data_IF_928531000285
#
_entry.id   IF_928531000285
#
_cell.length_a   1.000
_cell.length_b   1.000
_cell.length_c   1.000
_cell.angle_alpha   90.00
_cell.angle_beta   90.00
_cell.angle_gamma   90.00
#
_symmetry.space_group_name_H-M   'P 1'
#
loop_
_entity.id
_entity.type
_entity.pdbx_description
1 polymer ?
#
# COMPACT_ATOMS: atom_id res chain seq x y z
N UNK A 1 8.13 -23.23 4.98
CA UNK A 1 8.72 -21.46 5.17
C UNK A 1 7.76 -20.88 6.15
N UNK A 2 8.52 -20.52 6.76
CA UNK A 2 7.93 -19.56 8.14
C UNK A 2 7.57 -17.93 7.86
N UNK A 3 6.54 -17.63 7.28
CA UNK A 3 6.17 -16.05 7.29
C UNK A 3 5.77 -15.31 8.53
N UNK A 4 6.27 -14.42 9.07
CA UNK A 4 6.07 -13.60 9.91
C UNK A 4 5.17 -12.07 9.20
N UNK A 5 4.08 -11.34 9.44
CA UNK A 5 3.38 -10.42 9.00
C UNK A 5 3.81 -9.35 10.55
N UNK A 6 3.84 -8.42 10.15
CA UNK A 6 3.80 -6.95 11.35
C UNK A 6 3.34 -5.48 10.61
N UNK A 7 2.24 -5.32 11.61
CA UNK A 7 1.67 -4.02 11.46
C UNK A 7 2.48 -3.09 11.76
N UNK A 8 2.46 -2.18 11.00
CA UNK A 8 3.49 -1.17 11.68
C UNK A 8 3.14 0.20 11.32
N UNK A 9 3.26 1.44 12.16
CA UNK A 9 3.06 2.97 12.01
C UNK A 9 4.88 4.02 12.20
N UNK A 10 5.45 3.16 12.72
CA UNK A 10 6.44 3.68 13.07
C UNK A 10 7.67 3.37 11.48
N UNK A 11 8.10 4.52 10.74
CA UNK A 11 8.90 4.54 9.56
C UNK A 11 10.11 4.04 9.75
N UNK A 12 10.67 4.72 11.02
CA UNK A 12 11.97 4.20 11.40
C UNK A 12 12.04 2.81 11.74
N UNK A 13 11.05 1.53 11.49
CA UNK A 13 11.80 0.26 11.35
C UNK A 13 12.25 -0.48 10.34
N UNK A 14 13.92 -1.16 10.56
CA UNK A 14 14.37 -1.42 9.47
C UNK A 14 14.25 -2.08 8.68
N UNK A 15 13.59 -3.23 8.36
CA UNK A 15 13.12 -4.04 7.69
C UNK A 15 12.05 -3.51 7.07
N UNK A 16 11.26 -2.34 7.09
CA UNK A 16 10.24 -1.85 6.15
C UNK A 16 11.76 -0.76 5.23
N UNK A 17 12.31 -0.18 5.79
CA UNK A 17 12.99 0.99 5.44
C UNK A 17 14.22 0.15 4.30
N UNK A 18 14.94 -0.98 4.63
CA UNK A 18 15.09 -2.11 4.19
C UNK A 18 15.04 -2.57 2.18
N UNK A 19 13.73 -2.27 2.46
CA UNK A 19 12.63 -3.13 1.69
C UNK A 19 11.94 -2.03 0.75
N UNK A 20 11.90 -0.96 1.10
CA UNK A 20 11.26 0.49 0.87
C UNK A 20 12.31 0.89 -0.25
N UNK A 21 13.36 0.60 -0.04
CA UNK A 21 15.17 1.19 -1.12
C UNK A 21 15.15 0.10 -1.45
N UNK A 22 14.86 -1.49 -1.74
CA UNK A 22 14.88 -2.23 -2.67
C UNK A 22 13.79 -1.99 -3.90
N UNK A 23 12.69 -1.61 -3.50
CA UNK A 23 11.50 -1.50 -3.94
C UNK A 23 11.70 0.26 -5.25
N UNK A 24 12.30 1.12 -4.71
CA UNK A 24 12.69 2.18 -5.55
C UNK A 24 13.67 2.22 -6.49
N UNK A 25 14.70 1.08 -5.76
CA UNK A 25 16.07 0.90 -6.77
C UNK A 25 15.65 -0.02 -7.84
N UNK A 26 14.59 -0.65 -7.94
CA UNK A 26 13.61 -0.96 -8.81
C UNK A 26 13.19 -1.18 -9.85
N UNK A 27 12.35 0.09 -9.40
CA UNK A 27 11.29 1.09 -10.46
C UNK A 27 12.32 2.21 -11.11
N UNK A 28 13.50 2.09 -10.64
CA UNK A 28 14.32 3.28 -11.21
C UNK A 28 14.03 5.14 -10.65
N UNK A 29 13.79 4.75 -9.19
CA UNK A 29 13.71 5.89 -8.37
C UNK A 29 14.81 6.55 -7.45
N UNK A 30 15.34 7.71 -7.57
CA UNK A 30 16.87 7.87 -6.80
C UNK A 30 15.88 8.77 -5.44
N UNK A 31 16.44 8.61 -4.45
CA UNK A 31 15.74 9.57 -3.28
C UNK A 31 17.33 9.69 -2.70
N UNK A 32 17.15 11.67 -2.85
CA UNK A 32 18.68 11.99 -2.04
C UNK A 32 18.53 12.22 -0.75
N UNK A 33 17.73 12.30 0.32
CA UNK A 33 17.06 12.45 1.19
C UNK A 33 15.98 11.15 1.93
N UNK A 34 17.10 9.63 1.87
CA UNK A 34 16.08 9.11 2.92
C UNK A 34 15.43 8.98 4.03
N UNK A 35 16.41 9.71 4.94
CA UNK A 35 15.93 9.84 6.04
C UNK A 35 14.90 11.52 6.60
N UNK A 36 14.71 12.22 5.55
CA UNK A 36 13.78 12.85 5.33
C UNK A 36 12.41 12.31 5.09
N UNK A 37 12.69 11.60 3.75
CA UNK A 37 11.52 10.64 3.42
C UNK A 37 10.34 10.19 4.34
N UNK A 38 11.45 9.15 5.40
CA UNK A 38 10.65 8.10 6.33
C UNK A 38 10.73 9.13 7.45
N UNK A 39 10.65 10.20 7.67
CA UNK A 39 10.88 11.35 8.53
C UNK A 39 9.17 11.77 8.63
N UNK A 40 9.02 12.45 7.30
CA UNK A 40 7.46 12.54 6.59
C UNK A 40 6.73 11.85 6.84
N UNK A 41 6.93 10.48 6.60
CA UNK A 41 5.97 9.83 6.83
C UNK A 41 5.33 8.97 8.03
N UNK A 42 6.38 9.79 9.11
CA UNK A 42 6.35 9.61 10.41
C UNK A 42 5.25 10.61 11.06
N UNK A 43 5.43 11.88 9.92
CA UNK A 43 4.76 13.38 10.69
C UNK A 43 3.17 13.33 10.00
N UNK A 44 2.76 12.32 8.46
CA UNK A 44 1.63 12.80 8.23
C UNK A 44 0.49 12.40 9.02
N UNK A 45 -0.17 13.14 9.39
CA UNK A 45 -1.55 13.07 10.34
C UNK A 45 -2.35 11.79 9.43
N UNK A 46 -2.27 11.68 8.59
CA UNK A 46 -3.27 11.06 7.74
C UNK A 46 -3.21 9.65 7.97
N UNK A 47 -2.37 8.69 8.96
CA UNK A 47 -2.19 7.75 9.53
C UNK A 47 -1.91 6.64 8.73
N UNK A 48 -0.59 7.39 8.23
CA UNK A 48 0.41 6.24 7.50
C UNK A 48 0.71 4.72 8.03
N UNK A 49 0.43 3.49 7.90
CA UNK A 49 0.61 2.05 7.76
C UNK A 49 1.08 1.29 7.28
N UNK A 50 1.72 0.56 7.29
CA UNK A 50 2.53 -0.96 6.62
C UNK A 50 2.20 -1.98 7.00
N UNK A 51 1.92 -3.00 6.15
CA UNK A 51 2.15 -4.13 6.51
C UNK A 51 3.27 -4.81 6.01
N UNK A 52 4.16 -5.08 6.73
CA UNK A 52 5.74 -5.88 6.08
C UNK A 52 5.78 -7.44 6.71
N UNK A 53 6.03 -8.24 5.56
CA UNK A 53 6.21 -9.72 5.76
C UNK A 53 7.58 -10.13 5.61
N UNK A 54 8.18 -10.51 6.78
CA UNK A 54 9.39 -11.33 6.34
C UNK A 54 9.36 -12.88 6.62
N UNK A 55 10.22 -13.49 5.71
CA UNK A 55 10.56 -15.15 6.07
C UNK A 55 11.71 -15.06 6.17
N UNK A 56 12.14 -16.11 7.35
CA UNK A 56 12.37 -16.45 8.49
C UNK A 56 13.73 -14.90 8.48
N UNK A 57 13.25 -13.94 8.69
CA UNK A 57 13.88 -12.68 9.10
C UNK A 57 14.50 -11.94 8.00
N UNK A 58 14.35 -13.12 6.60
CA UNK A 58 14.43 -12.13 5.29
C UNK A 58 13.25 -11.26 4.51
N UNK A 59 13.55 -10.10 4.52
CA UNK A 59 12.32 -8.86 3.79
C UNK A 59 11.78 -9.46 2.58
N UNK A 60 10.86 -9.90 2.97
CA UNK A 60 9.78 -10.19 1.89
C UNK A 60 8.54 -9.27 1.30
N UNK A 61 8.05 -8.44 1.91
CA UNK A 61 7.21 -7.91 1.07
C UNK A 61 6.77 -7.04 1.86
N UNK A 62 6.17 -5.60 1.73
CA UNK A 62 5.11 -4.84 2.27
C UNK A 62 4.11 -4.04 1.32
N UNK A 63 3.09 -3.66 1.98
CA UNK A 63 2.26 -3.03 1.39
C UNK A 63 1.61 -1.52 2.58
N UNK A 64 2.08 -0.53 1.97
CA UNK A 64 1.46 1.01 2.69
C UNK A 64 0.30 1.29 1.87
N UNK A 65 -0.18 1.90 3.31
CA UNK A 65 -1.62 2.57 3.21
C UNK A 65 -1.66 3.40 4.18
N UNK A 66 -3.26 4.44 3.71
CA UNK A 66 -3.41 5.56 4.77
C UNK A 66 -4.94 5.71 4.08
N UNK A 67 -5.67 6.50 5.07
CA UNK A 67 -6.84 7.11 4.96
C UNK A 67 -6.95 8.00 4.44
N UNK A 68 -7.91 8.31 3.91
CA UNK A 68 -8.06 9.29 2.97
C UNK A 68 -9.62 9.87 3.32
N UNK A 69 -9.99 11.33 3.90
CA UNK A 69 -11.42 12.10 4.31
C UNK A 69 -11.70 12.87 3.18
N UNK A 70 -12.59 12.50 2.59
CA UNK A 70 -13.78 13.62 1.38
C UNK A 70 -14.79 14.01 2.52
N UNK A 71 -14.67 15.39 2.37
CA UNK A 71 -15.67 16.05 2.99
C UNK A 71 -16.19 17.14 2.35
N UNK A 72 -17.77 17.01 1.87
CA UNK A 72 -18.77 18.10 1.47
C UNK A 72 -19.49 18.89 2.42
N UNK A 73 -20.25 19.55 1.57
CA UNK A 73 -21.04 20.76 2.64
C UNK A 73 -22.27 19.87 3.43
N UNK A 74 -22.67 18.46 2.92
CA UNK A 74 -23.53 17.50 4.26
C UNK A 74 -22.94 16.32 4.38
N UNK A 75 -22.14 16.38 3.61
CA UNK A 75 -21.76 14.47 4.03
C UNK A 75 -19.76 14.51 4.16
N UNK A 76 -19.47 13.40 4.66
CA UNK A 76 -18.36 12.91 5.30
C UNK A 76 -18.00 11.30 4.92
N UNK A 77 -16.50 11.13 4.09
CA UNK A 77 -16.96 9.67 3.46
C UNK A 77 -15.43 9.53 4.18
N UNK A 78 -14.84 8.61 4.66
CA UNK A 78 -13.41 8.06 5.14
C UNK A 78 -13.10 6.68 4.08
N UNK A 79 -12.51 6.74 3.26
CA UNK A 79 -11.71 6.35 2.38
C UNK A 79 -10.35 5.27 2.62
N UNK A 80 -9.96 4.20 2.19
CA UNK A 80 -8.72 3.31 2.50
C UNK A 80 -8.07 3.98 1.12
N UNK A 81 -6.83 3.69 1.03
CA UNK A 81 -5.52 4.42 0.02
C UNK A 81 -4.82 3.36 0.41
N UNK A 82 -4.22 2.61 -0.63
CA UNK A 82 -3.16 1.84 -0.84
C UNK A 82 -2.64 2.60 -1.69
N UNK A 83 -1.25 2.82 -1.26
CA UNK A 83 -0.22 3.83 -1.58
C UNK A 83 0.79 3.21 -2.47
N UNK A 84 1.77 2.09 -1.49
CA UNK A 84 2.90 1.48 -1.99
C UNK A 84 2.97 0.17 -1.76
N UNK A 85 3.23 -0.82 -2.79
CA UNK A 85 3.12 -2.06 -2.55
C UNK A 85 4.25 -3.08 -3.20
N UNK A 86 4.75 -4.18 -2.75
CA UNK A 86 6.13 -4.54 -2.59
C UNK A 86 6.09 -5.86 -2.70
N UNK A 87 6.17 -6.83 -3.31
CA UNK A 87 7.05 -8.30 -3.02
C UNK A 87 8.49 -8.43 -3.52
N UNK A 88 9.05 -9.09 -2.74
CA UNK A 88 10.59 -8.85 -3.84
C UNK A 88 10.23 -10.43 -4.64
N UNK A 89 11.33 -10.21 -5.86
CA UNK A 89 10.97 -10.81 -6.94
C UNK A 89 10.97 -11.93 -6.54
N UNK A 90 12.06 -12.83 -5.92
CA UNK A 90 12.32 -14.22 -5.57
C UNK A 90 11.17 -15.00 -4.67
N UNK A 91 10.23 -14.10 -4.44
CA UNK A 91 8.89 -14.31 -3.60
C UNK A 91 7.91 -14.05 -4.43
N UNK A 92 7.60 -14.04 -5.36
CA UNK A 92 6.37 -13.33 -6.68
C UNK A 92 5.93 -15.18 -6.83
N UNK A 93 4.77 -14.62 -7.16
CA UNK A 93 3.77 -15.72 -7.63
C UNK A 93 3.57 -16.84 -7.04
N UNK A 94 3.57 -16.78 -5.56
CA UNK A 94 2.98 -17.69 -4.46
C UNK A 94 2.21 -17.48 -3.73
N UNK A 95 1.65 -16.42 -3.95
CA UNK A 95 0.69 -15.97 -3.43
C UNK A 95 0.36 -14.28 -1.81
N UNK A 96 1.91 -14.43 -2.10
CA UNK A 96 2.02 -13.08 -0.99
C UNK A 96 1.45 -11.58 -1.24
N UNK A 97 1.63 -11.58 -2.09
CA UNK A 97 0.64 -10.19 -2.47
C UNK A 97 -0.37 -10.32 -2.43
N UNK A 98 -1.40 -11.80 -2.54
CA UNK A 98 -2.74 -11.37 -2.14
C UNK A 98 -2.75 -11.13 -0.71
N UNK A 99 -2.06 -12.32 -0.04
CA UNK A 99 -2.05 -12.04 1.32
C UNK A 99 -2.39 -10.90 2.18
N UNK A 100 -1.31 -10.63 1.58
CA UNK A 100 -0.96 -8.68 2.19
C UNK A 100 -1.79 -7.51 1.74
N UNK A 101 -2.42 -7.93 0.32
CA UNK A 101 -4.13 -7.16 0.41
C UNK A 101 -5.03 -7.55 1.28
N UNK A 102 -5.40 -9.01 1.09
CA UNK A 102 -6.13 -9.26 2.17
C UNK A 102 -6.20 -8.78 3.87
N UNK A 103 -4.94 -8.69 4.05
CA UNK A 103 -4.56 -8.36 5.40
C UNK A 103 -5.07 -6.82 5.33
N UNK A 104 -4.79 -6.16 4.85
CA UNK A 104 -4.89 -4.26 4.30
C UNK A 104 -6.65 -4.16 4.33
N UNK A 105 -7.03 -4.99 3.36
CA UNK A 105 -9.06 -5.07 2.91
C UNK A 105 -9.37 -4.99 4.55
N UNK A 106 -8.94 -6.06 5.84
CA UNK A 106 -9.18 -6.62 6.46
C UNK A 106 -9.23 -5.61 7.74
N UNK A 107 -8.13 -4.84 7.57
CA UNK A 107 -7.60 -3.48 8.26
C UNK A 107 -8.34 -2.56 8.42
N UNK A 108 -8.65 -2.34 6.92
CA UNK A 108 -9.72 -0.84 7.00
C UNK A 108 -11.29 -1.28 6.84
N UNK A 109 -11.51 -2.43 6.53
CA UNK A 109 -12.76 -3.15 6.80
C UNK A 109 -13.12 -3.13 8.71
N UNK A 110 -12.56 -3.63 9.25
CA UNK A 110 -12.34 -3.48 10.66
C UNK A 110 -12.15 -2.20 11.60
N UNK A 111 -11.79 -1.37 10.66
CA UNK A 111 -11.78 0.31 11.41
C UNK A 111 -13.11 0.96 10.36
N UNK A 112 -14.18 -0.07 9.80
CA UNK A 112 -15.45 1.15 9.32
C UNK A 112 -14.73 1.59 7.99
N UNK A 113 -13.72 1.30 6.81
CA UNK A 113 -13.68 1.93 5.88
C UNK A 113 -14.39 0.51 5.06
N UNK A 114 -15.08 1.25 4.49
CA UNK A 114 -15.91 0.87 3.17
C UNK A 114 -15.30 1.00 1.74
N UNK A 115 -14.52 1.25 1.75
CA UNK A 115 -14.34 1.26 0.13
C UNK A 115 -13.08 1.93 0.15
N UNK A 116 -11.89 1.20 -0.71
CA UNK A 116 -10.34 1.32 -1.41
C UNK A 116 -10.10 1.72 -2.41
N UNK A 117 -8.97 3.02 -2.47
CA UNK A 117 -8.37 3.78 -4.28
C UNK A 117 -7.53 3.38 -3.81
N UNK A 118 -7.08 2.51 -5.17
CA UNK A 118 -5.42 2.66 -5.53
C UNK A 118 -5.27 2.89 -6.79
N UNK A 119 -3.89 3.01 -7.37
CA UNK A 119 -3.37 3.72 -8.74
C UNK A 119 -2.61 2.49 -9.16
N UNK A 120 -2.60 2.07 -10.22
CA UNK A 120 -1.83 0.95 -11.14
C UNK A 120 -1.47 1.22 -12.01
N UNK A 121 -0.29 0.96 -12.77
CA UNK A 121 0.00 1.09 -13.74
C UNK A 121 -0.72 -0.63 -14.63
N UNK A 122 -0.56 0.05 -15.92
CA UNK A 122 -1.29 -0.96 -16.80
C UNK A 122 -0.84 -2.14 -16.67
N UNK A 123 0.30 -2.71 -16.30
CA UNK A 123 0.90 -4.29 -15.79
C UNK A 123 0.33 -4.77 -15.02
N UNK A 124 -0.31 -3.94 -13.67
CA UNK A 124 -0.50 -4.00 -12.59
C UNK A 124 -2.23 -4.31 -12.51
N UNK A 125 -3.01 -3.94 -13.26
CA UNK A 125 -4.52 -3.85 -13.40
C UNK A 125 -4.98 -5.00 -13.38
N UNK A 126 -4.95 -6.34 -14.05
CA UNK A 126 -5.06 -7.31 -13.47
C UNK A 126 -4.94 -8.05 -12.12
N UNK A 127 -3.72 -7.99 -12.01
CA UNK A 127 -3.83 -8.53 -10.91
C UNK A 127 -5.13 -7.84 -9.60
N UNK A 128 -5.33 -6.43 -9.75
CA UNK A 128 -6.38 -5.87 -8.71
C UNK A 128 -7.95 -6.29 -9.39
N UNK A 129 -7.72 -6.26 -10.58
CA UNK A 129 -9.14 -6.91 -10.95
C UNK A 129 -9.40 -8.13 -10.84
N UNK A 130 -8.38 -9.08 -10.83
CA UNK A 130 -9.36 -10.64 -10.36
C UNK A 130 -9.14 -10.41 -8.69
N UNK A 131 -8.94 -9.37 -7.89
CA UNK A 131 -9.37 -9.39 -6.75
C UNK A 131 -10.46 -8.44 -6.35
N UNK A 132 -11.19 -7.76 -7.47
CA UNK A 132 -12.46 -7.31 -7.29
C UNK A 132 -12.31 -5.78 -7.30
N UNK A 133 -11.71 -5.07 -7.56
CA UNK A 133 -11.23 -3.82 -8.29
C UNK A 133 -11.84 -3.51 -9.38
N UNK A 134 -11.99 -2.16 -10.04
CA UNK A 134 -12.63 -1.72 -11.01
C UNK A 134 -12.21 -0.30 -10.99
N UNK A 135 -11.68 -0.41 -12.95
CA UNK A 135 -11.00 1.06 -13.06
C UNK A 135 -12.29 2.25 -12.49
N UNK A 136 -11.83 3.70 -12.09
CA UNK A 136 -12.67 4.32 -11.61
C UNK A 136 -12.85 5.57 -12.69
N UNK A 137 -13.48 6.17 -13.57
CA UNK A 137 -13.44 6.79 -14.51
C UNK A 137 -13.60 8.13 -14.53
N UNK A 138 -14.19 8.75 -12.69
CA UNK A 138 -14.62 9.73 -12.13
C UNK A 138 -13.60 10.01 -11.45
N UNK A 139 -12.79 9.68 -10.92
CA UNK A 139 -11.61 10.08 -10.25
C UNK A 139 -10.45 9.93 -11.27
N UNK A 140 -10.04 11.12 -10.73
CA UNK A 140 -8.31 11.20 -11.61
C UNK A 140 -7.32 11.17 -10.88
N UNK A 141 -5.93 10.44 -11.02
CA UNK A 141 -4.68 11.23 -10.22
C UNK A 141 -4.19 11.87 -10.94
N UNK A 142 -3.46 12.72 -10.03
CA UNK A 142 -2.61 13.67 -10.56
C UNK A 142 -1.35 13.55 -11.85
N UNK A 143 -0.82 11.56 -10.96
CA UNK A 143 0.26 11.21 -12.08
C UNK A 143 -0.17 10.31 -13.87
N UNK A 144 -1.94 10.46 -13.85
CA UNK A 144 -2.52 10.11 -14.67
C UNK A 144 -2.36 8.51 -15.05
N UNK A 145 -2.15 7.77 -14.01
CA UNK A 145 -2.39 6.47 -13.80
C UNK A 145 -4.06 5.81 -13.32
N UNK A 146 -4.68 5.06 -13.83
CA UNK A 146 -5.61 4.21 -13.67
C UNK A 146 -6.00 4.32 -12.22
N UNK A 147 -7.18 5.03 -11.75
CA UNK A 147 -7.38 4.75 -10.30
C UNK A 147 -8.81 3.06 -10.28
N UNK A 148 -8.02 2.83 -9.40
CA UNK A 148 -9.14 1.51 -9.10
C UNK A 148 -9.52 1.43 -7.83
N UNK A 149 -11.05 1.15 -7.76
CA UNK A 149 -11.81 1.44 -6.54
C UNK A 149 -12.58 0.07 -6.49
N UNK A 150 -12.30 -0.08 -4.89
CA UNK A 150 -13.39 -1.67 -4.63
C UNK A 150 -14.43 -1.38 -3.10
N UNK A 151 -15.08 -1.43 -2.99
CA UNK A 151 -16.54 -1.59 -2.28
C UNK A 151 -16.14 -2.67 -1.04
N UNK A 152 -15.93 -2.55 0.26
CA UNK A 152 -15.52 -3.88 1.13
C UNK A 152 -16.31 -4.13 2.27
#
# INVERSE_FOLDING_TARGET
>A
MTTKDLLISDFTNPAFQTMFKKYFAEIGVNIKDWEGLFSEMNTNNGGNMAYIRQCENEPLGFIQFTFITLEGCFFKERLGFIREFWVAEKFRKQGHGTELLSLTEKYFKDNNIHRILLTAEENEQQFYLNRGYAVCDYIAAKNNMAVSVKDI
#
